data_IF_665441537087
#
_entry.id   IF_665441537087
#
_cell.length_a   1.000
_cell.length_b   1.000
_cell.length_c   1.000
_cell.angle_alpha   90.00
_cell.angle_beta   90.00
_cell.angle_gamma   90.00
#
_symmetry.space_group_name_H-M   'P 1'
#
loop_
_entity.id
_entity.type
_entity.pdbx_description
1 polymer ?
#
# COMPACT_ATOMS: atom_id res chain seq x y z
N UNK A 1 20.75 -11.45 -19.37
CA UNK A 1 19.01 -11.92 -20.07
C UNK A 1 18.22 -10.97 -19.56
N UNK A 2 17.91 -10.05 -20.32
CA UNK A 2 16.80 -9.06 -19.81
C UNK A 2 15.48 -9.81 -19.64
N UNK A 3 15.33 -9.90 -17.90
CA UNK A 3 14.00 -9.86 -17.84
C UNK A 3 13.18 -9.85 -18.14
N UNK A 4 11.78 -10.21 -19.05
CA UNK A 4 10.64 -9.70 -19.85
C UNK A 4 9.53 -9.50 -18.80
N UNK A 5 9.36 -8.38 -19.50
CA UNK A 5 7.99 -7.69 -18.68
C UNK A 5 6.70 -8.77 -19.35
N UNK A 6 6.63 -9.44 -19.03
CA UNK A 6 5.24 -10.98 -19.68
C UNK A 6 4.31 -9.76 -19.92
N UNK A 7 3.39 -9.23 -20.56
CA UNK A 7 2.05 -8.88 -20.55
C UNK A 7 1.23 -9.66 -20.37
N UNK A 8 0.39 -10.17 -19.45
CA UNK A 8 -0.40 -11.67 -19.05
C UNK A 8 -1.59 -12.01 -20.06
N UNK A 9 -2.09 -12.76 -20.27
CA UNK A 9 -3.25 -13.15 -20.75
C UNK A 9 -4.08 -12.75 -19.30
N UNK A 10 -5.07 -12.08 -19.29
CA UNK A 10 -5.35 -11.33 -18.47
C UNK A 10 -4.80 -9.97 -16.98
N UNK A 11 -4.82 -9.25 -17.58
CA UNK A 11 -4.89 -7.62 -16.67
C UNK A 11 -3.66 -7.86 -15.42
N UNK A 12 -2.66 -9.04 -15.49
CA UNK A 12 -1.87 -9.41 -14.16
C UNK A 12 -0.35 -8.96 -14.97
N UNK A 13 0.51 -7.93 -14.30
CA UNK A 13 1.49 -8.19 -14.81
C UNK A 13 2.44 -8.47 -13.47
N UNK A 14 3.59 -9.34 -13.94
CA UNK A 14 4.62 -9.66 -13.12
C UNK A 14 5.98 -8.90 -13.44
N UNK A 15 6.24 -8.15 -12.72
CA UNK A 15 7.69 -7.83 -12.70
C UNK A 15 8.22 -8.17 -12.01
N UNK A 16 9.37 -9.16 -12.87
CA UNK A 16 10.67 -9.44 -12.28
C UNK A 16 11.58 -8.90 -12.48
N UNK A 17 12.50 -7.75 -11.37
CA UNK A 17 13.69 -7.12 -11.70
C UNK A 17 15.12 -8.34 -11.61
N UNK A 18 15.21 -7.56 -13.23
CA UNK A 18 16.41 -7.78 -13.12
C UNK A 18 17.46 -6.16 -12.58
N UNK A 19 18.61 -6.24 -12.19
CA UNK A 19 19.54 -5.16 -11.54
C UNK A 19 19.84 -3.92 -13.08
N UNK A 20 18.96 -4.39 -14.10
CA UNK A 20 19.23 -3.50 -14.93
C UNK A 20 17.53 -2.71 -15.12
N UNK A 21 16.95 -3.88 -14.79
CA UNK A 21 15.52 -2.57 -15.32
C UNK A 21 15.29 -1.60 -13.85
N UNK A 22 15.81 -1.82 -12.75
CA UNK A 22 15.72 -1.27 -11.59
C UNK A 22 16.56 0.59 -12.09
N UNK A 23 17.40 0.26 -12.40
CA UNK A 23 17.70 1.72 -12.97
C UNK A 23 16.70 2.99 -13.95
N UNK A 24 16.10 1.86 -14.59
CA UNK A 24 15.25 2.43 -16.11
C UNK A 24 14.03 3.10 -15.20
N UNK A 25 13.36 2.60 -14.02
CA UNK A 25 12.21 3.03 -13.92
C UNK A 25 12.85 3.74 -12.01
N UNK A 26 11.63 5.02 -11.49
CA UNK A 26 12.36 5.34 -10.47
C UNK A 26 11.42 4.52 -9.55
N UNK A 27 10.35 4.25 -9.40
CA UNK A 27 9.67 3.82 -8.66
C UNK A 27 8.65 2.03 -9.77
N UNK A 28 8.37 1.18 -8.65
CA UNK A 28 7.40 0.45 -9.25
C UNK A 28 5.79 1.39 -9.74
N UNK A 29 5.60 1.81 -8.88
CA UNK A 29 4.68 3.11 -9.31
C UNK A 29 4.59 3.87 -10.63
N UNK A 30 5.68 4.31 -10.49
CA UNK A 30 5.90 4.98 -12.18
C UNK A 30 5.63 3.61 -13.19
N UNK A 31 6.17 2.40 -13.26
CA UNK A 31 5.80 1.41 -13.73
C UNK A 31 4.24 1.41 -14.22
N UNK A 32 3.51 1.19 -12.72
CA UNK A 32 2.12 1.35 -12.86
C UNK A 32 1.37 2.35 -13.55
N UNK A 33 1.94 3.35 -13.09
CA UNK A 33 0.91 4.50 -13.31
C UNK A 33 1.17 5.37 -14.56
N UNK A 34 2.15 5.18 -15.06
CA UNK A 34 3.17 5.69 -16.42
C UNK A 34 3.35 4.76 -17.51
N UNK A 35 3.54 4.08 -17.02
CA UNK A 35 4.50 2.46 -18.13
C UNK A 35 5.42 2.49 -18.44
N UNK A 36 6.32 1.53 -18.80
CA UNK A 36 7.64 1.69 -19.61
C UNK A 36 7.76 3.41 -20.23
N UNK A 37 9.12 4.01 -19.59
CA UNK A 37 9.45 5.35 -20.51
C UNK A 37 10.30 4.74 -22.09
N UNK A 38 9.92 3.32 -22.03
CA UNK A 38 10.20 3.07 -23.38
C UNK A 38 9.12 2.57 -24.23
N UNK A 39 8.88 3.28 -25.40
CA UNK A 39 7.83 3.92 -25.76
C UNK A 39 7.44 2.22 -26.84
N UNK A 40 7.50 0.92 -26.24
CA UNK A 40 7.82 -0.23 -27.08
C UNK A 40 6.45 -0.67 -26.46
N UNK A 41 6.00 -0.42 -24.99
CA UNK A 41 5.69 -1.93 -24.25
C UNK A 41 4.06 -1.24 -23.57
N UNK A 42 3.39 -0.62 -23.14
CA UNK A 42 2.24 -0.42 -22.85
C UNK A 42 1.58 1.17 -22.47
N UNK A 43 0.37 1.39 -23.10
CA UNK A 43 0.17 2.91 -22.91
C UNK A 43 0.03 3.23 -21.59
N UNK A 44 -0.02 4.00 -20.73
CA UNK A 44 -0.60 4.35 -19.59
C UNK A 44 -1.83 3.89 -19.01
N UNK A 45 -3.10 4.40 -19.96
CA UNK A 45 -4.48 4.33 -19.67
C UNK A 45 -4.89 2.52 -19.78
N UNK A 46 -3.93 1.76 -19.77
CA UNK A 46 -4.31 0.21 -19.92
C UNK A 46 -3.97 -0.34 -18.65
N UNK A 47 -3.65 0.54 -17.61
CA UNK A 47 -2.91 -0.10 -16.76
C UNK A 47 -4.02 0.24 -15.42
N UNK A 48 -5.10 0.98 -15.74
CA UNK A 48 -6.02 1.63 -14.75
C UNK A 48 -6.95 0.18 -14.24
N UNK A 49 -7.32 -0.17 -13.20
CA UNK A 49 -7.85 -1.89 -12.94
C UNK A 49 -6.81 -2.92 -12.92
N UNK A 50 -5.46 -2.46 -13.28
CA UNK A 50 -4.63 -3.36 -13.23
C UNK A 50 -4.06 -3.84 -12.15
N UNK A 51 -3.63 -5.60 -12.03
CA UNK A 51 -3.08 -6.09 -10.42
C UNK A 51 -1.84 -6.56 -10.97
N UNK A 52 -0.90 -6.02 -10.40
CA UNK A 52 0.44 -6.26 -10.24
C UNK A 52 1.04 -6.63 -9.41
N UNK A 53 1.69 -8.03 -9.17
CA UNK A 53 2.61 -8.61 -8.11
C UNK A 53 3.86 -8.20 -8.42
N UNK A 54 4.20 -8.16 -7.13
CA UNK A 54 5.53 -7.97 -6.83
C UNK A 54 6.55 -9.33 -6.22
N UNK A 55 7.20 -9.73 -6.40
CA UNK A 55 7.76 -10.49 -5.74
C UNK A 55 9.42 -10.51 -5.36
N UNK A 56 9.74 -9.89 -6.14
CA UNK A 56 11.50 -9.33 -5.93
C UNK A 56 11.34 -8.58 -4.76
N UNK A 57 12.85 -9.25 -3.89
CA UNK A 57 12.98 -8.25 -2.73
C UNK A 57 13.79 -7.04 -3.02
N UNK A 58 14.84 -6.94 -4.46
CA UNK A 58 15.11 -6.11 -4.52
C UNK A 58 13.88 -4.68 -4.49
N UNK A 59 12.83 -4.51 -4.77
CA UNK A 59 12.09 -3.39 -5.04
C UNK A 59 11.10 -3.03 -4.29
N UNK A 60 11.35 -2.99 -3.20
CA UNK A 60 10.46 -2.80 -1.70
C UNK A 60 10.18 -1.71 -0.95
N UNK A 61 11.07 -0.49 -1.70
CA UNK A 61 11.21 0.59 -1.23
C UNK A 61 9.72 1.75 -1.94
N UNK A 62 8.99 2.61 -1.17
CA UNK A 62 8.49 3.39 -2.00
C UNK A 62 7.25 2.76 -2.86
N UNK A 63 6.80 1.28 -3.24
CA UNK A 63 5.91 0.82 -3.27
C UNK A 63 4.86 1.91 -2.77
N UNK A 64 3.79 1.77 -4.51
CA UNK A 64 2.92 2.20 -4.57
C UNK A 64 2.75 4.35 -4.95
N UNK A 65 3.90 4.50 -4.25
CA UNK A 65 4.25 6.01 -3.69
C UNK A 65 3.63 6.72 -5.24
N UNK A 66 3.22 8.08 -4.80
CA UNK A 66 2.45 8.96 -6.07
C UNK A 66 1.38 8.08 -7.17
N UNK A 67 0.70 7.02 -6.41
CA UNK A 67 -0.04 6.23 -7.73
C UNK A 67 -1.14 6.78 -7.42
N UNK A 68 -1.45 7.19 -8.66
CA UNK A 68 -2.99 7.97 -9.28
C UNK A 68 -3.82 7.46 -10.25
N UNK A 69 -3.90 6.64 -10.23
CA UNK A 69 -4.63 5.45 -10.83
C UNK A 69 -5.21 4.22 -10.43
N UNK A 70 -6.26 3.59 -10.75
CA UNK A 70 -7.43 3.07 -9.93
C UNK A 70 -6.51 1.45 -9.83
N UNK A 71 -4.61 0.70 -9.88
CA UNK A 71 -4.12 -0.12 -10.00
C UNK A 71 -4.65 -0.58 -8.45
N UNK A 72 -3.95 -2.11 -8.93
CA UNK A 72 -3.93 -2.83 -7.86
C UNK A 72 -2.69 -3.42 -7.37
N UNK A 73 -1.76 -3.08 -6.28
CA UNK A 73 -0.42 -3.41 -6.65
C UNK A 73 -0.34 -4.39 -5.32
N UNK A 74 0.18 -5.84 -5.19
CA UNK A 74 0.31 -7.24 -4.61
C UNK A 74 2.02 -7.27 -4.37
N UNK A 75 2.08 -7.17 -3.25
CA UNK A 75 3.10 -7.60 -2.41
C UNK A 75 3.60 -8.38 -1.97
N UNK A 76 4.24 -9.48 -2.47
CA UNK A 76 4.52 -11.05 -1.83
C UNK A 76 5.85 -10.68 -0.53
N UNK A 77 5.28 -10.91 0.81
CA UNK A 77 6.53 -10.39 1.68
C UNK A 77 6.38 -9.35 2.10
N UNK A 78 7.83 -9.19 2.71
CA UNK A 78 7.77 -7.56 3.43
C UNK A 78 7.87 -6.10 2.28
N UNK A 79 7.84 -5.15 2.44
CA UNK A 79 8.56 -4.32 2.64
C UNK A 79 8.99 -3.25 3.12
N UNK A 80 9.66 -2.22 2.79
CA UNK A 80 10.83 -1.60 3.28
C UNK A 80 9.83 0.17 3.58
N UNK A 81 10.79 0.87 3.07
CA UNK A 81 10.14 2.48 3.40
C UNK A 81 9.01 2.83 2.70
N UNK A 82 8.38 3.92 3.49
CA UNK A 82 7.72 4.85 2.35
C UNK A 82 6.46 4.07 1.55
N UNK A 83 6.01 2.62 1.68
CA UNK A 83 4.94 2.34 1.52
C UNK A 83 3.39 3.39 0.83
N UNK A 84 2.78 3.60 0.14
CA UNK A 84 1.71 4.18 -0.10
C UNK A 84 1.99 5.99 -0.31
N UNK A 85 3.17 6.12 -0.05
CA UNK A 85 3.72 7.44 0.27
C UNK A 85 3.17 8.48 -0.78
N UNK A 86 2.66 9.54 -0.11
CA UNK A 86 1.64 10.76 -1.47
C UNK A 86 0.88 9.57 -2.18
N UNK A 87 0.44 8.37 -2.16
CA UNK A 87 -0.54 7.83 -2.75
C UNK A 87 -1.91 8.74 -2.94
N UNK A 88 -2.38 8.84 -4.44
CA UNK A 88 -3.84 9.57 -4.74
C UNK A 88 -4.77 8.62 -4.94
N UNK A 89 -4.84 7.40 -5.45
CA UNK A 89 -5.68 6.31 -5.88
C UNK A 89 -5.15 4.96 -5.82
N UNK A 90 -6.18 3.90 -5.92
CA UNK A 90 -5.32 2.75 -6.13
C UNK A 90 -5.88 1.94 -4.54
N UNK A 91 -5.19 0.75 -4.80
CA UNK A 91 -4.58 -0.32 -3.52
C UNK A 91 -3.24 -0.49 -3.90
N UNK A 92 -2.63 -0.33 -2.67
CA UNK A 92 -1.33 -1.37 -2.18
C UNK A 92 -1.39 -2.48 -1.61
N UNK A 93 -1.38 -3.60 -1.34
CA UNK A 93 -1.11 -5.24 -0.52
C UNK A 93 -0.48 -5.57 -0.21
N UNK A 94 0.52 -5.66 1.00
CA UNK A 94 1.75 -6.32 1.65
C UNK A 94 1.25 -7.25 2.46
N UNK A 95 1.53 -8.14 1.63
CA UNK A 95 1.46 -9.65 2.47
C UNK A 95 1.80 -10.09 3.88
N UNK A 96 2.94 -9.63 4.13
CA UNK A 96 4.00 -9.54 5.56
C UNK A 96 4.07 -8.02 5.63
N UNK A 97 5.37 -7.51 6.49
CA UNK A 97 5.56 -6.33 7.41
C UNK A 97 5.80 -5.07 6.38
N UNK A 98 6.20 -4.00 6.73
CA UNK A 98 6.06 -3.03 6.43
C UNK A 98 6.57 -1.97 7.28
N UNK A 99 7.79 -1.68 6.23
CA UNK A 99 8.80 -0.46 7.25
C UNK A 99 8.20 0.75 7.49
N UNK A 100 8.80 1.68 7.77
CA UNK A 100 8.83 3.17 8.28
C UNK A 100 7.93 3.86 7.22
N UNK A 101 6.98 4.86 8.03
CA UNK A 101 6.57 5.24 6.75
C UNK A 101 5.13 5.09 5.84
N UNK A 102 4.22 4.14 6.55
CA UNK A 102 3.72 3.19 5.01
C UNK A 102 2.27 4.31 5.46
N UNK A 103 1.61 4.19 4.45
CA UNK A 103 0.89 5.32 4.29
C UNK A 103 0.94 6.69 4.65
N UNK A 104 2.18 7.69 4.73
CA UNK A 104 2.57 8.39 5.14
C UNK A 104 1.99 9.65 3.83
N UNK A 105 1.67 10.47 4.23
CA UNK A 105 0.67 11.81 3.51
C UNK A 105 -0.08 11.15 2.38
N UNK A 106 -0.60 9.75 2.64
CA UNK A 106 -1.51 9.40 2.07
C UNK A 106 -2.37 10.29 1.49
N UNK A 107 -3.13 10.60 0.26
CA UNK A 107 -3.90 11.85 -0.26
C UNK A 107 -5.18 10.77 -0.86
N UNK A 108 -5.24 9.55 -0.24
CA UNK A 108 -6.53 8.96 -1.18
C UNK A 108 -6.30 7.22 -1.64
N UNK A 109 -6.89 6.32 -1.80
CA UNK A 109 -6.49 5.13 -2.16
C UNK A 109 -6.59 4.12 -0.88
N UNK A 110 -5.77 3.07 -0.81
CA UNK A 110 -6.07 2.25 0.79
C UNK A 110 -4.66 1.57 0.29
N UNK A 111 -3.97 1.92 1.49
CA UNK A 111 -3.02 0.70 2.02
C UNK A 111 -3.27 -0.41 2.68
N UNK A 112 -3.12 -1.35 2.56
CA UNK A 112 -2.97 -2.76 3.17
C UNK A 112 -1.82 -3.39 3.47
N UNK A 113 -1.45 -3.47 4.80
CA UNK A 113 -0.08 -4.32 5.23
C UNK A 113 -1.05 -5.51 6.21
N UNK A 114 -0.75 -6.68 5.67
CA UNK A 114 -1.20 -7.99 6.26
C UNK A 114 -0.47 -8.08 7.68
N UNK A 115 0.88 -7.75 7.75
CA UNK A 115 1.65 -7.83 8.56
C UNK A 115 1.89 -6.97 10.03
N UNK A 116 2.82 -6.54 10.49
CA UNK A 116 3.79 -5.55 11.18
C UNK A 116 3.78 -4.38 10.11
N UNK A 117 4.18 -2.95 10.93
CA UNK A 117 4.40 -1.99 10.45
C UNK A 117 5.24 -1.49 11.35
N UNK A 118 6.36 -0.64 10.89
CA UNK A 118 7.31 0.08 11.75
C UNK A 118 6.66 1.70 12.32
N UNK A 119 7.41 2.21 12.62
CA UNK A 119 7.00 3.59 13.48
C UNK A 119 6.56 4.73 11.95
N UNK A 120 6.20 5.59 12.66
CA UNK A 120 5.30 6.87 11.72
C UNK A 120 4.31 6.44 10.53
N UNK A 121 3.72 5.30 10.67
CA UNK A 121 2.45 4.78 10.33
C UNK A 121 1.39 5.94 9.65
N UNK A 122 1.06 6.40 8.44
CA UNK A 122 -0.22 7.25 8.61
C UNK A 122 0.26 8.53 8.67
N UNK A 123 1.96 8.81 9.03
CA UNK A 123 2.26 10.47 9.40
C UNK A 123 1.75 11.27 8.50
N UNK A 124 0.97 12.52 8.17
CA UNK A 124 1.00 13.46 7.60
C UNK A 124 -0.30 13.50 6.77
N UNK A 125 -1.24 11.88 6.88
CA UNK A 125 -2.16 11.30 6.09
C UNK A 125 -3.53 12.48 6.20
N UNK A 126 -3.76 12.74 4.88
CA UNK A 126 -4.72 13.68 4.55
C UNK A 126 -5.88 13.04 3.87
N UNK A 127 -6.03 11.82 3.29
CA UNK A 127 -7.35 10.96 3.47
C UNK A 127 -7.00 9.50 3.17
N UNK A 128 -7.86 8.99 2.53
CA UNK A 128 -7.77 7.48 1.99
C UNK A 128 -7.57 6.22 3.50
N UNK A 129 -7.25 5.13 3.01
CA UNK A 129 -7.63 4.28 4.17
C UNK A 129 -5.96 3.06 4.26
N UNK A 130 -5.82 3.27 5.77
CA UNK A 130 -4.41 2.39 6.05
C UNK A 130 -5.38 0.92 6.69
N UNK A 131 -4.44 0.09 6.43
CA UNK A 131 -5.03 -1.05 7.12
C UNK A 131 -3.86 -1.63 7.53
N UNK A 132 -3.89 -2.15 8.82
CA UNK A 132 -2.25 -2.64 9.55
C UNK A 132 -3.24 -3.71 10.50
N UNK A 133 -2.88 -5.07 9.61
CA UNK A 133 -3.24 -6.17 10.00
C UNK A 133 -2.73 -6.62 11.62
N UNK A 134 -1.23 -6.14 11.61
CA UNK A 134 -0.36 -6.92 12.81
C UNK A 134 -0.47 -5.68 13.96
N UNK A 135 0.72 -5.91 14.42
CA UNK A 135 1.21 -4.93 15.40
C UNK A 135 2.03 -3.72 14.69
N UNK A 136 1.81 -2.61 15.17
CA UNK A 136 2.24 -1.36 14.94
C UNK A 136 3.04 -0.79 15.81
N UNK A 137 4.36 -0.52 14.80
CA UNK A 137 4.94 -0.17 16.41
C UNK A 137 5.03 1.63 16.60
N UNK A 138 5.38 1.91 17.76
CA UNK A 138 4.94 3.76 17.88
C UNK A 138 3.55 3.68 18.21
N UNK A 139 3.98 5.00 17.39
CA UNK A 139 2.85 6.11 17.05
C UNK A 139 1.97 6.24 15.94
N UNK A 140 0.48 6.18 15.69
CA UNK A 140 -0.19 6.16 14.54
C UNK A 140 -0.81 7.75 14.28
N UNK A 141 -0.72 7.71 13.04
CA UNK A 141 -0.97 9.36 12.61
C UNK A 141 -0.80 10.36 13.40
N UNK A 142 0.48 10.74 13.35
CA UNK A 142 1.04 11.95 13.83
C UNK A 142 0.93 12.92 12.57
N UNK A 143 0.42 14.13 13.60
CA UNK A 143 0.27 15.00 12.28
C UNK A 143 -1.45 14.60 11.30
N UNK A 144 -2.09 13.91 11.11
CA UNK A 144 -2.67 13.67 10.54
C UNK A 144 -4.19 14.64 10.23
N UNK A 145 -4.47 14.69 9.11
CA UNK A 145 -5.24 16.17 8.49
C UNK A 145 -7.09 15.12 8.36
N UNK A 146 -6.77 14.32 7.55
CA UNK A 146 -7.75 12.76 7.52
C UNK A 146 -7.62 11.78 6.63
N UNK A 147 -8.33 11.07 6.62
CA UNK A 147 -8.66 9.59 6.36
C UNK A 147 -8.71 8.71 7.49
N UNK A 148 -8.37 7.43 7.70
CA UNK A 148 -8.73 6.57 8.46
C UNK A 148 -8.27 5.62 8.47
N UNK A 149 -6.93 5.25 9.47
CA UNK A 149 -6.60 4.01 9.69
C UNK A 149 -7.06 3.08 10.70
N UNK A 150 -6.65 2.08 10.25
CA UNK A 150 -7.22 0.46 11.07
C UNK A 150 -5.72 -0.06 12.02
N UNK A 151 -5.87 -0.25 12.82
CA UNK A 151 -4.82 -1.27 13.44
C UNK A 151 -5.37 -1.65 14.80
N UNK A 152 -4.46 -3.13 15.61
CA UNK A 152 -4.16 -3.36 16.72
C UNK A 152 -3.85 -2.55 17.26
N UNK A 153 -3.47 -2.63 18.79
CA UNK A 153 -2.58 -2.33 19.94
C UNK A 153 -1.79 -0.90 19.89
N UNK A 154 -2.31 -0.04 18.95
CA UNK A 154 -1.63 1.13 18.78
C UNK A 154 -1.94 2.08 19.89
N UNK A 155 -1.01 3.40 19.75
CA UNK A 155 -1.81 4.83 20.60
C UNK A 155 -1.28 5.69 18.98
N UNK A 156 -2.76 6.53 19.45
CA UNK A 156 -2.93 7.71 18.34
C UNK A 156 -1.73 8.92 18.96
N UNK A 157 -1.30 9.42 18.20
CA UNK A 157 -0.85 10.94 18.44
C UNK A 157 -1.48 12.15 17.92
N UNK A 158 -1.90 13.01 18.41
CA UNK A 158 -2.27 13.86 17.95
C UNK A 158 -2.06 14.98 16.76
N UNK A 159 -3.24 14.92 15.61
CA UNK A 159 -4.38 15.40 16.23
C UNK A 159 -5.34 13.69 16.09
N UNK A 160 -5.09 12.99 15.94
CA UNK A 160 -5.34 11.54 15.49
C UNK A 160 -6.29 11.00 16.94
N UNK A 161 -7.15 10.56 16.33
CA UNK A 161 -8.04 9.86 18.12
C UNK A 161 -8.57 8.49 17.07
N UNK A 162 -8.56 7.45 18.47
CA UNK A 162 -8.84 6.05 18.61
C UNK A 162 -10.26 6.08 18.93
N UNK A 163 -10.99 5.62 17.98
CA UNK A 163 -12.29 5.00 18.18
C UNK A 163 -12.47 4.03 18.14
N UNK A 164 -13.77 3.18 18.94
CA UNK A 164 -14.21 1.99 18.36
C UNK A 164 -14.88 1.62 16.93
N UNK A 165 -14.31 0.61 16.19
CA UNK A 165 -15.22 0.07 15.02
C UNK A 165 -16.41 -0.51 14.56
N UNK A 166 -17.12 0.10 14.12
CA UNK A 166 -18.91 0.23 13.59
C UNK A 166 -19.07 -0.83 12.75
N UNK A 167 -19.85 -0.95 12.74
CA UNK A 167 -20.11 -2.58 11.73
C UNK A 167 -19.33 -2.41 10.23
N UNK A 168 -19.70 -1.45 9.68
CA UNK A 168 -19.37 -0.70 8.50
C UNK A 168 -17.79 -1.48 8.74
N UNK A 169 -16.88 -0.94 9.88
CA UNK A 169 -15.34 -0.76 9.51
C UNK A 169 -14.84 -2.45 10.01
N UNK A 170 -15.86 -2.93 10.66
CA UNK A 170 -15.63 -4.66 10.62
C UNK A 170 -15.87 -5.39 9.62
N UNK A 171 -16.84 -5.03 8.92
CA UNK A 171 -16.92 -5.64 7.62
C UNK A 171 -15.76 -4.89 6.16
N UNK A 172 -15.24 -3.87 6.27
CA UNK A 172 -14.18 -3.63 5.83
C UNK A 172 -12.65 -3.92 5.55
N UNK A 173 -12.06 -4.19 7.17
CA UNK A 173 -11.72 -4.68 7.66
C UNK A 173 -10.79 -6.08 7.49
N UNK A 174 -12.49 -7.06 7.67
CA UNK A 174 -12.51 -8.31 7.26
C UNK A 174 -12.12 -8.60 6.20
N UNK A 175 -12.94 -7.94 5.38
CA UNK A 175 -12.53 -8.47 3.73
C UNK A 175 -10.91 -8.13 3.33
N UNK A 176 -10.35 -6.67 3.85
CA UNK A 176 -8.92 -6.37 3.22
C UNK A 176 -8.25 -7.41 3.64
N UNK A 177 -8.28 -7.51 5.39
CA UNK A 177 -7.25 -8.83 5.54
C UNK A 177 -7.80 -10.12 5.46
N UNK A 178 -8.95 -10.48 4.76
CA UNK A 178 -9.24 -11.79 5.21
C UNK A 178 -9.32 -12.25 6.35
N UNK A 179 -9.73 -11.99 7.47
CA UNK A 179 -9.97 -12.61 8.51
C UNK A 179 -11.39 -12.11 8.61
N UNK A 180 -11.82 -13.31 9.89
CA UNK A 180 -13.31 -13.29 10.43
C UNK A 180 -14.11 -11.69 11.20
N UNK A 181 -14.85 -11.73 11.07
CA UNK A 181 -15.80 -10.01 11.77
C UNK A 181 -15.10 -10.52 13.50
N UNK A 182 -15.19 -11.38 14.09
CA UNK A 182 -14.88 -11.33 15.18
C UNK A 182 -13.48 -11.20 15.47
N UNK A 183 -12.07 -11.28 14.37
CA UNK A 183 -11.04 -10.80 15.03
C UNK A 183 -10.81 -9.53 14.10
N UNK A 184 -12.02 -8.79 13.34
CA UNK A 184 -12.22 -7.33 12.84
C UNK A 184 -12.47 -6.41 14.42
N UNK A 185 -13.28 -7.05 15.26
CA UNK A 185 -13.95 -6.38 16.55
C UNK A 185 -12.80 -5.58 17.62
N UNK A 186 -11.51 -6.61 17.05
CA UNK A 186 -10.43 -6.17 18.26
C UNK A 186 -9.69 -4.69 17.55
N UNK A 187 -9.92 -4.28 15.87
CA UNK A 187 -8.94 -3.38 15.99
C UNK A 187 -10.35 -1.38 16.66
N UNK A 188 -9.12 -1.11 16.11
CA UNK A 188 -9.16 0.01 16.62
C UNK A 188 -9.32 1.43 15.26
N UNK A 189 -10.40 2.33 14.99
CA UNK A 189 -9.93 3.30 13.96
C UNK A 189 -9.99 4.45 14.38
N UNK A 190 -8.34 5.05 14.00
CA UNK A 190 -8.18 5.96 13.90
C UNK A 190 -8.21 7.46 12.84
N UNK A 191 -8.89 8.49 13.14
CA UNK A 191 -9.46 9.41 12.56
C UNK A 191 -8.62 10.97 12.86
#
# INVERSE_FOLDING_TARGET
MAGAVKTPIGNVIEVASDRTGYRKYRSITDVVCNGPRDDTLVPPNVLSGTQLTVSDALVRDTVGARCACDARICVEGDVDLSTGILMRRGTVIVTGRAGMNSGALLNGGTVIVRGDADAFAGIDMKSGVLVIGGTPQGYLGANKRGGTIYARGATALPPSKALAVTGNDIALVSRHLGISQLHAMMFKKFV
#
